data_IF_843868281499
#
_entry.id   IF_843868281499
#
_cell.length_a   1.000
_cell.length_b   1.000
_cell.length_c   1.000
_cell.angle_alpha   90.00
_cell.angle_beta   90.00
_cell.angle_gamma   90.00
#
_symmetry.space_group_name_H-M   'P 1'
#
loop_
_entity.id
_entity.type
_entity.pdbx_description
1 polymer ?
#
# COMPACT_ATOMS: atom_id res chain seq x y z
N UNK A 1 21.97 -11.32 5.86
CA UNK A 1 21.00 -11.23 6.19
C UNK A 1 19.84 -10.72 5.42
N UNK A 2 18.35 -11.60 5.07
CA UNK A 2 17.44 -11.45 4.69
C UNK A 2 17.08 -9.74 4.60
N UNK A 3 16.25 -9.54 3.00
CA UNK A 3 16.05 -8.27 3.32
C UNK A 3 14.60 -7.71 4.27
N UNK A 4 14.01 -6.58 4.89
CA UNK A 4 13.04 -6.39 5.67
C UNK A 4 11.90 -6.06 4.90
N UNK A 5 10.59 -6.59 4.60
CA UNK A 5 9.39 -6.14 3.88
C UNK A 5 8.32 -5.01 4.86
N UNK A 6 8.04 -4.26 4.41
CA UNK A 6 6.57 -3.51 4.95
C UNK A 6 5.57 -3.86 3.92
N UNK A 7 4.55 -4.49 4.27
CA UNK A 7 3.18 -4.86 3.51
C UNK A 7 2.17 -3.48 4.02
N UNK A 8 1.37 -2.71 3.22
CA UNK A 8 0.47 -2.41 3.50
C UNK A 8 -0.98 -2.46 3.48
N UNK A 9 -1.48 -3.79 3.86
CA UNK A 9 -2.71 -3.80 3.89
C UNK A 9 -3.96 -2.79 3.49
N UNK A 10 -4.69 -2.46 2.52
CA UNK A 10 -5.74 -1.65 2.35
C UNK A 10 -6.66 -2.00 2.82
N UNK A 11 -7.13 -3.47 2.89
CA UNK A 11 -8.61 -4.68 3.01
C UNK A 11 -9.13 -3.78 4.62
N UNK A 12 -10.25 -3.61 4.98
CA UNK A 12 -10.52 -3.67 6.44
C UNK A 12 -11.54 -5.60 6.47
N UNK A 13 -10.85 -6.51 5.71
CA UNK A 13 -11.79 -7.52 5.89
C UNK A 13 -10.50 -9.00 6.23
N UNK A 14 -10.67 -9.24 7.44
CA UNK A 14 -9.60 -9.74 7.93
C UNK A 14 -9.45 -11.36 7.27
N UNK A 15 -10.33 -11.55 6.62
CA UNK A 15 -10.11 -13.06 6.03
C UNK A 15 -10.75 -12.62 4.37
N UNK A 16 -10.79 -11.59 3.76
CA UNK A 16 -10.81 -11.21 2.49
C UNK A 16 -10.03 -11.74 1.69
N UNK A 17 -9.73 -11.66 0.23
CA UNK A 17 -9.17 -12.19 -0.99
C UNK A 17 -8.30 -11.26 -0.92
N UNK A 18 -8.15 -9.95 -0.39
CA UNK A 18 -6.62 -9.45 -0.14
C UNK A 18 -5.38 -9.73 0.85
N UNK A 19 -6.42 -10.09 1.59
CA UNK A 19 -5.76 -10.40 3.18
C UNK A 19 -4.82 -12.29 2.46
N UNK A 20 -5.90 -12.82 2.18
CA UNK A 20 -5.29 -14.00 1.30
C UNK A 20 -3.98 -14.34 0.37
N UNK A 21 -4.20 -13.02 -1.02
CA UNK A 21 -2.75 -12.66 -1.49
C UNK A 21 -2.18 -12.40 -0.78
N UNK A 22 -1.95 -11.28 0.54
CA UNK A 22 -1.01 -11.17 1.23
C UNK A 22 -0.33 -12.29 1.74
N UNK A 23 -1.24 -13.29 3.02
CA UNK A 23 -0.58 -14.36 2.94
C UNK A 23 0.58 -15.51 2.45
N UNK A 24 -0.32 -15.69 1.04
CA UNK A 24 0.66 -16.19 -0.46
C UNK A 24 1.79 -15.88 -0.23
N UNK A 25 2.06 -14.30 -0.08
CA UNK A 25 3.26 -13.30 -0.18
C UNK A 25 3.89 -13.89 0.57
N UNK A 26 3.45 -13.54 1.72
CA UNK A 26 4.03 -13.69 2.98
C UNK A 26 4.77 -15.14 3.71
N UNK A 27 4.22 -16.13 3.27
CA UNK A 27 4.36 -17.61 3.28
C UNK A 27 5.38 -17.99 2.80
N UNK A 28 5.76 -17.29 1.56
CA UNK A 28 6.67 -18.05 0.04
C UNK A 28 7.70 -16.46 0.14
N UNK A 29 7.77 -15.36 1.22
CA UNK A 29 9.01 -14.88 1.11
C UNK A 29 10.10 -15.07 2.12
N UNK A 30 11.31 -14.85 1.94
CA UNK A 30 12.31 -14.93 2.70
C UNK A 30 12.72 -13.77 3.82
N UNK A 31 11.89 -12.83 4.16
CA UNK A 31 12.04 -11.93 3.95
C UNK A 31 11.35 -11.69 6.04
N UNK A 32 12.04 -10.53 6.50
CA UNK A 32 11.47 -10.06 7.79
C UNK A 32 10.06 -9.12 7.36
N UNK A 33 9.09 -9.56 7.76
CA UNK A 33 7.50 -8.59 7.38
C UNK A 33 6.98 -8.29 8.31
N UNK A 34 6.72 -7.21 8.21
CA UNK A 34 5.75 -6.38 8.99
C UNK A 34 4.36 -5.75 7.76
N UNK A 35 3.62 -6.25 9.05
CA UNK A 35 2.05 -5.81 8.30
C UNK A 35 1.49 -4.34 9.03
N UNK A 36 1.20 -3.51 8.34
CA UNK A 36 -0.01 -1.88 8.76
C UNK A 36 -0.94 -2.17 7.91
N UNK A 37 -1.92 -1.89 8.97
CA UNK A 37 -3.43 -1.73 8.57
C UNK A 37 -3.91 -0.91 8.04
N UNK A 38 -4.60 0.01 6.94
CA UNK A 38 -4.80 1.24 6.87
C UNK A 38 -6.02 1.33 7.54
N UNK A 39 -6.69 0.61 7.63
CA UNK A 39 -8.08 0.70 8.04
C UNK A 39 -7.89 -0.05 9.74
N UNK A 40 -8.73 0.63 10.56
CA UNK A 40 -8.12 -0.10 12.21
C UNK A 40 -9.12 -1.55 12.11
N UNK A 41 -8.66 -2.32 12.50
CA UNK A 41 -8.63 -3.71 12.97
C UNK A 41 -8.23 -4.52 13.54
N UNK A 42 -9.05 -5.03 14.40
CA UNK A 42 -8.55 -6.10 15.56
C UNK A 42 -8.33 -5.38 16.92
N UNK A 43 -8.73 -4.20 17.07
CA UNK A 43 -8.55 -3.01 18.14
C UNK A 43 -6.90 -2.11 17.74
N UNK A 44 -6.02 -2.39 16.15
CA UNK A 44 -5.69 -1.86 16.20
C UNK A 44 -5.60 -0.22 15.72
N UNK A 45 -5.05 1.08 15.55
CA UNK A 45 -5.23 2.15 15.19
C UNK A 45 -5.38 2.48 13.66
N UNK A 46 -4.62 2.16 12.93
CA UNK A 46 -4.94 2.58 11.42
C UNK A 46 -4.37 3.29 11.19
N UNK A 47 -5.06 4.00 9.84
CA UNK A 47 -3.96 5.39 9.43
C UNK A 47 -5.33 6.56 9.36
N UNK A 48 -5.09 7.04 10.14
CA UNK A 48 -6.03 8.49 10.05
C UNK A 48 -5.85 9.27 9.15
N UNK A 49 -6.52 10.26 8.48
CA UNK A 49 -6.50 11.45 7.22
C UNK A 49 -5.57 12.57 8.24
N UNK A 50 -4.92 12.86 7.56
CA UNK A 50 -4.35 14.59 7.70
C UNK A 50 -5.41 15.97 8.22
N UNK A 51 -5.27 16.12 9.42
CA UNK A 51 -6.35 16.96 9.90
C UNK A 51 -5.52 18.60 9.85
N UNK A 52 -5.02 19.05 8.83
CA UNK A 52 -3.84 19.97 8.89
C UNK A 52 -3.69 20.73 10.52
N UNK A 53 -3.15 19.81 11.60
CA UNK A 53 -2.94 20.43 12.83
C UNK A 53 -1.42 21.16 13.46
N UNK A 54 -0.80 21.24 12.11
CA UNK A 54 0.11 21.75 11.99
C UNK A 54 1.51 21.22 12.67
N UNK A 55 1.55 20.15 13.74
CA UNK A 55 1.80 19.64 14.93
C UNK A 55 3.11 19.13 14.19
N UNK A 56 3.46 18.73 12.88
CA UNK A 56 4.59 18.55 12.12
C UNK A 56 5.64 19.43 11.79
N UNK A 57 5.27 20.40 12.13
CA UNK A 57 6.19 21.84 11.48
C UNK A 57 7.05 21.92 12.73
N UNK A 58 6.49 21.58 14.09
CA UNK A 58 7.60 21.67 15.22
C UNK A 58 8.62 20.42 15.73
N UNK A 59 7.84 19.48 15.09
CA UNK A 59 8.25 18.07 15.62
C UNK A 59 9.12 17.08 14.70
N UNK A 60 9.00 17.79 13.36
CA UNK A 60 9.93 17.25 12.35
C UNK A 60 9.07 15.63 11.71
N UNK A 61 8.22 15.55 12.12
CA UNK A 61 7.37 13.99 12.62
C UNK A 61 5.76 14.26 12.15
N UNK A 62 4.77 13.33 12.34
CA UNK A 62 3.61 13.75 12.56
C UNK A 62 3.11 13.22 13.81
N UNK A 63 2.05 14.09 14.41
CA UNK A 63 2.19 14.17 15.69
C UNK A 63 0.88 13.03 15.83
N UNK A 64 -0.13 12.66 14.74
CA UNK A 64 -0.95 11.66 15.14
C UNK A 64 -0.53 10.59 15.74
N UNK A 65 -0.19 9.68 15.99
CA UNK A 65 0.67 8.73 16.31
C UNK A 65 -0.51 7.40 16.31
N UNK A 66 -0.12 7.15 14.74
CA UNK A 66 -1.07 5.94 14.19
C UNK A 66 0.25 5.49 13.28
N UNK A 67 -0.83 3.90 12.90
CA UNK A 67 -0.26 3.64 12.16
C UNK A 67 1.08 3.50 10.78
N UNK A 68 0.91 4.72 10.50
CA UNK A 68 1.39 6.13 9.45
C UNK A 68 2.91 5.91 9.76
N UNK A 69 3.13 5.72 11.76
CA UNK A 69 4.31 6.13 11.83
C UNK A 69 5.49 4.72 11.25
N UNK A 70 4.87 3.86 11.15
CA UNK A 70 5.71 2.82 10.43
C UNK A 70 6.34 2.82 9.34
N UNK A 71 5.43 3.20 8.39
CA UNK A 71 6.06 4.14 7.17
C UNK A 71 7.18 4.71 7.45
N UNK A 72 7.08 5.58 8.24
CA UNK A 72 8.29 6.51 8.56
C UNK A 72 9.35 5.90 8.87
N UNK A 73 9.45 4.95 9.55
CA UNK A 73 10.65 4.45 10.21
C UNK A 73 11.64 4.09 9.11
N UNK A 74 11.60 4.10 7.92
CA UNK A 74 12.50 3.52 7.06
C UNK A 74 13.46 2.80 6.64
N UNK A 75 12.44 1.79 8.00
CA UNK A 75 14.15 0.49 7.96
C UNK A 75 13.80 -0.71 7.03
N UNK A 76 13.11 -0.78 5.99
CA UNK A 76 12.83 -1.71 5.09
C UNK A 76 12.98 -1.20 3.87
N UNK A 77 13.59 -2.47 3.28
CA UNK A 77 14.22 -2.56 1.83
C UNK A 77 13.10 -2.76 0.68
N UNK A 78 11.68 -3.54 1.20
CA UNK A 78 10.66 -3.91 0.07
C UNK A 78 9.45 -3.19 0.78
N UNK A 79 8.87 -2.44 -0.19
CA UNK A 79 7.40 -1.80 0.69
C UNK A 79 6.30 -2.62 -0.84
N UNK A 80 5.29 -3.22 -0.35
CA UNK A 80 4.43 -4.09 -0.75
C UNK A 80 2.91 -3.38 -0.72
N UNK A 81 1.98 -2.86 -1.29
CA UNK A 81 1.15 -2.38 -1.29
C UNK A 81 -0.22 -3.30 -1.77
N UNK A 82 -1.25 -3.66 -0.71
CA UNK A 82 -2.03 -4.74 -1.21
C UNK A 82 -3.39 -4.15 -0.49
N UNK A 83 -4.44 -3.64 -1.87
CA UNK A 83 -5.47 -3.07 -1.42
C UNK A 83 -6.43 -3.72 -2.46
N UNK A 84 -7.79 -3.81 -1.96
CA UNK A 84 -9.07 -3.93 -3.13
C UNK A 84 -9.40 -2.68 -3.50
N UNK A 85 -9.83 -3.15 -4.87
CA UNK A 85 -10.27 -1.70 -5.76
C UNK A 85 -11.95 -1.55 -5.54
N UNK A 86 -12.14 0.24 -4.90
CA UNK A 86 -13.51 0.68 -4.55
C UNK A 86 -13.64 1.95 -5.48
N UNK A 87 -14.50 1.63 -6.40
CA UNK A 87 -15.50 3.08 -7.18
C UNK A 87 -14.14 3.11 -8.00
N UNK A 88 -13.59 2.39 -8.39
CA UNK A 88 -12.28 2.52 -9.43
C UNK A 88 -10.83 3.36 -8.68
N UNK A 89 -10.52 3.92 -7.33
CA UNK A 89 -10.20 3.90 -6.56
C UNK A 89 -9.47 3.09 -5.31
N UNK A 90 -8.46 3.42 -4.92
CA UNK A 90 -7.60 2.54 -3.58
C UNK A 90 -8.86 3.63 -2.38
N UNK A 91 -9.45 2.85 -1.70
CA UNK A 91 -10.12 2.57 -0.24
C UNK A 91 -9.30 3.78 0.39
N UNK A 92 -10.57 4.71 0.78
CA UNK A 92 -9.93 5.97 1.72
C UNK A 92 -9.26 5.83 2.77
N UNK A 93 -8.79 5.09 3.77
CA UNK A 93 -7.85 4.88 4.44
C UNK A 93 -6.58 4.95 4.04
N UNK A 94 -5.99 4.30 2.53
CA UNK A 94 -5.05 4.51 1.22
C UNK A 94 -4.56 5.81 0.87
N UNK A 95 -5.92 6.18 1.22
CA UNK A 95 -5.84 7.96 0.47
C UNK A 95 -5.49 8.99 1.74
N UNK A 96 -5.79 8.37 2.75
CA UNK A 96 -4.90 9.16 4.17
C UNK A 96 -3.54 9.07 4.14
N UNK A 97 -2.98 7.93 3.60
CA UNK A 97 -1.96 7.76 3.92
C UNK A 97 -1.02 8.57 2.95
N UNK A 98 -1.94 8.82 1.67
CA UNK A 98 -1.46 10.22 0.72
C UNK A 98 -1.58 11.56 1.31
N UNK A 99 -2.26 11.62 1.94
CA UNK A 99 -2.26 13.12 2.62
C UNK A 99 -1.51 13.66 3.78
N UNK A 100 -1.14 12.19 4.04
CA UNK A 100 0.05 12.25 5.40
C UNK A 100 1.22 12.88 4.51
N UNK A 101 1.68 12.61 3.65
CA UNK A 101 3.10 13.04 3.06
C UNK A 101 2.65 14.54 2.83
N UNK A 102 2.12 15.43 3.03
CA UNK A 102 2.56 16.60 2.78
C UNK A 102 3.39 17.26 3.04
N UNK A 103 3.41 16.85 4.70
CA UNK A 103 4.64 17.81 5.43
C UNK A 103 6.41 17.18 5.01
N UNK A 104 5.81 15.48 4.88
CA UNK A 104 7.51 14.88 4.25
C UNK A 104 8.04 16.02 3.07
N UNK A 105 7.09 16.70 1.99
CA UNK A 105 7.34 17.07 0.97
C UNK A 105 7.17 18.55 0.41
N UNK A 106 6.03 19.69 1.10
CA UNK A 106 5.71 20.53 0.79
C UNK A 106 5.96 21.27 2.39
N UNK A 107 7.13 21.98 2.84
CA UNK A 107 7.73 23.09 3.16
C UNK A 107 7.20 24.34 3.26
N UNK A 108 5.43 24.29 2.71
CA UNK A 108 5.20 25.84 2.91
C UNK A 108 4.63 25.84 4.10
N UNK A 109 6.21 26.85 4.29
CA UNK A 109 6.26 27.84 6.19
C UNK A 109 7.50 26.58 6.37
N UNK A 110 8.51 27.64 5.79
CA UNK A 110 9.86 27.89 7.32
C UNK A 110 10.64 26.48 7.74
N UNK A 111 9.80 25.31 6.82
CA UNK A 111 10.81 24.24 7.43
C UNK A 111 11.70 24.09 6.63
N UNK A 112 13.26 23.93 6.58
CA UNK A 112 14.51 23.56 6.26
C UNK A 112 14.53 21.69 6.31
N UNK A 113 13.68 21.00 5.96
CA UNK A 113 13.50 19.67 6.38
C UNK A 113 12.78 19.12 5.39
N UNK A 114 13.48 18.43 4.56
CA UNK A 114 13.05 17.01 3.98
C UNK A 114 13.61 15.70 4.83
N UNK A 115 12.46 14.83 4.75
CA UNK A 115 12.64 13.23 5.12
C UNK A 115 13.27 13.18 3.91
N UNK A 116 14.57 12.02 4.03
CA UNK A 116 15.26 10.79 3.29
C UNK A 116 15.12 10.17 3.84
N UNK A 117 14.24 9.10 2.73
CA UNK A 117 14.08 7.61 2.22
C UNK A 117 14.84 6.96 1.54
N UNK A 118 15.59 6.19 2.25
CA UNK A 118 16.43 4.80 1.99
C UNK A 118 16.41 4.66 0.52
N UNK A 119 16.58 3.89 -0.76
CA UNK A 119 16.03 3.16 -2.02
C UNK A 119 15.38 2.08 -1.30
N UNK A 120 14.21 1.46 -2.13
CA UNK A 120 13.62 0.54 -1.61
C UNK A 120 12.71 0.12 -2.98
N UNK A 121 12.73 -1.35 -3.14
CA UNK A 121 11.53 -2.02 -4.16
C UNK A 121 10.39 -1.84 -3.68
N UNK A 122 9.28 -1.98 -4.99
CA UNK A 122 8.01 -1.72 -4.84
C UNK A 122 7.17 -2.73 -5.27
N UNK A 123 6.18 -3.18 -4.43
CA UNK A 123 5.28 -4.18 -5.36
C UNK A 123 4.10 -3.98 -4.75
N UNK A 124 3.08 -4.48 -5.94
CA UNK A 124 1.55 -4.29 -5.62
C UNK A 124 1.03 -4.97 -5.94
N UNK A 125 -0.07 -5.30 -5.33
CA UNK A 125 -1.18 -6.16 -5.30
C UNK A 125 -2.89 -5.26 -5.28
N UNK A 126 -3.31 -5.51 -6.40
CA UNK A 126 -4.94 -5.14 -6.52
C UNK A 126 -5.90 -6.37 -6.73
N UNK A 127 -6.98 -5.92 -5.97
CA UNK A 127 -7.95 -6.69 -5.76
C UNK A 127 -9.70 -6.13 -6.19
N UNK A 128 -9.86 -6.27 -7.55
CA UNK A 128 -11.31 -6.15 -8.08
C UNK A 128 -12.30 -6.59 -8.26
N UNK A 129 -13.77 -6.11 -7.90
CA UNK A 129 -15.25 -6.98 -8.00
C UNK A 129 -15.10 -6.66 -9.65
N UNK A 130 -16.28 -7.02 -9.89
CA UNK A 130 -16.70 -6.98 -11.14
C UNK A 130 -16.63 -5.25 -11.84
N UNK A 131 -17.31 -5.50 -12.98
CA UNK A 131 -17.49 -3.77 -13.68
C UNK A 131 -18.84 -2.95 -13.49
N UNK A 132 -19.35 -3.52 -12.17
CA UNK A 132 -20.08 -2.36 -11.46
C UNK A 132 -19.47 -0.84 -11.61
N UNK A 133 -18.59 -0.29 -11.33
CA UNK A 133 -17.83 0.76 -11.72
C UNK A 133 -17.52 1.12 -12.73
N UNK A 134 -18.14 1.89 -13.57
CA UNK A 134 -17.68 2.28 -14.97
C UNK A 134 -16.69 3.19 -14.31
N UNK A 135 -15.31 3.24 -15.14
CA UNK A 135 -14.55 4.64 -14.62
C UNK A 135 -15.12 5.49 -15.89
N UNK A 136 -14.05 6.54 -15.97
CA UNK A 136 -14.17 7.65 -16.92
C UNK A 136 -13.66 6.84 -18.07
N UNK A 137 -14.50 7.51 -19.20
CA UNK A 137 -14.44 7.22 -20.35
C UNK A 137 -13.40 6.70 -21.33
N UNK A 138 -12.85 5.79 -21.52
CA UNK A 138 -11.22 5.10 -22.03
C UNK A 138 -10.58 4.82 -21.02
N UNK A 139 -10.75 4.57 -19.81
CA UNK A 139 -9.64 4.24 -18.44
C UNK A 139 -10.51 2.51 -18.11
N UNK A 140 -9.24 2.01 -17.15
CA UNK A 140 -9.71 0.45 -16.99
C UNK A 140 -9.91 1.25 -15.36
N UNK A 141 -10.53 -0.17 -14.38
CA UNK A 141 -11.06 -0.04 -13.25
C UNK A 141 -9.60 0.48 -12.14
N UNK A 142 -8.50 -0.40 -12.71
CA UNK A 142 -7.16 -0.53 -12.45
C UNK A 142 -6.54 1.04 -12.05
N UNK A 143 -6.99 1.37 -13.28
CA UNK A 143 -5.79 2.32 -13.91
C UNK A 143 -5.70 3.73 -12.87
N UNK A 144 -6.93 4.19 -12.23
CA UNK A 144 -6.34 5.13 -11.21
C UNK A 144 -5.68 4.67 -9.58
N UNK A 145 -6.33 3.88 -9.34
CA UNK A 145 -5.62 3.03 -8.16
C UNK A 145 -3.78 2.97 -8.05
N UNK A 146 -3.84 2.06 -9.51
CA UNK A 146 -2.14 1.91 -9.85
C UNK A 146 -1.96 3.34 -10.07
N UNK A 147 -1.72 4.35 -10.42
CA UNK A 147 -1.44 5.56 -10.28
C UNK A 147 -1.38 6.40 -8.46
N UNK A 148 -2.44 5.97 -8.10
CA UNK A 148 -2.20 6.50 -6.80
C UNK A 148 -0.81 5.39 -5.82
N UNK A 149 -1.11 4.60 -5.97
CA UNK A 149 -0.25 3.44 -5.39
C UNK A 149 1.41 3.56 -5.64
N UNK A 150 1.49 3.94 -7.17
CA UNK A 150 2.83 4.63 -8.21
C UNK A 150 3.19 6.42 -7.01
N UNK A 151 1.96 6.87 -6.86
CA UNK A 151 2.59 8.01 -5.98
C UNK A 151 3.01 8.05 -4.64
N UNK A 152 2.49 6.77 -3.61
CA UNK A 152 3.09 6.48 -2.27
C UNK A 152 4.21 5.60 -2.96
N UNK A 153 4.16 4.89 -3.17
CA UNK A 153 5.65 4.47 -3.71
C UNK A 153 6.85 5.58 -4.16
N UNK A 154 6.47 6.25 -5.26
CA UNK A 154 7.34 7.81 -5.47
C UNK A 154 7.97 8.58 -4.15
N UNK A 155 6.65 8.54 -3.05
CA UNK A 155 7.10 9.51 -1.46
C UNK A 155 7.42 8.50 -0.68
N UNK A 156 7.95 7.85 -0.93
CA UNK A 156 8.62 6.32 -0.40
C UNK A 156 10.28 6.39 -0.96
N UNK A 157 10.20 6.81 -1.44
CA UNK A 157 11.82 7.03 -2.38
C UNK A 157 12.01 5.11 -2.82
N UNK A 158 10.70 4.40 -3.36
CA UNK A 158 10.16 3.21 -3.82
C UNK A 158 10.19 2.67 -5.10
N UNK A 159 11.12 1.93 -5.72
CA UNK A 159 11.30 1.61 -7.07
C UNK A 159 10.25 0.75 -7.35
N UNK A 160 9.41 0.81 -8.25
CA UNK A 160 8.28 0.12 -9.24
C UNK A 160 8.25 -0.28 -10.54
N UNK A 161 8.62 -1.34 -10.62
CA UNK A 161 8.55 -2.12 -11.69
C UNK A 161 6.86 -2.56 -12.39
N UNK A 162 6.66 -2.83 -13.36
CA UNK A 162 5.54 -3.00 -13.78
C UNK A 162 5.16 -4.43 -13.75
N UNK A 163 6.19 -5.01 -13.70
CA UNK A 163 6.09 -7.19 -13.70
C UNK A 163 6.24 -6.95 -11.75
N UNK A 164 6.47 -6.37 -11.18
CA UNK A 164 5.68 -6.14 -9.73
C UNK A 164 4.64 -5.92 -9.49
N UNK A 165 3.66 -6.10 -10.25
CA UNK A 165 2.71 -5.93 -10.20
C UNK A 165 1.19 -7.85 -10.44
N UNK A 166 0.34 -7.47 -9.53
CA UNK A 166 -0.41 -8.71 -9.65
C UNK A 166 -1.81 -7.76 -9.63
N UNK A 167 -2.70 -8.21 -10.41
CA UNK A 167 -4.28 -7.70 -10.21
C UNK A 167 -5.05 -8.78 -10.68
N UNK A 168 -6.11 -8.76 -9.12
CA UNK A 168 -7.06 -9.69 -9.07
C UNK A 168 -8.35 -9.61 -9.53
N UNK A 169 -8.71 -9.13 -10.59
CA UNK A 169 -9.87 -8.41 -10.95
C UNK A 169 -11.58 -9.65 -11.49
N UNK A 170 -12.83 -9.23 -11.53
CA UNK A 170 -13.73 -9.84 -11.67
C UNK A 170 -13.90 -10.90 -10.29
N UNK A 171 -13.22 -10.54 -9.51
CA UNK A 171 -13.48 -11.03 -7.96
C UNK A 171 -15.59 -11.46 -7.41
N UNK A 172 -15.90 -11.32 -8.17
CA UNK A 172 -17.69 -11.30 -7.92
C UNK A 172 -17.81 -12.51 -9.23
N UNK A 173 -17.09 -13.18 -9.91
CA UNK A 173 -17.46 -14.00 -10.65
C UNK A 173 -16.40 -15.02 -10.37
N UNK A 174 -14.80 -14.48 -9.93
CA UNK A 174 -13.89 -15.62 -9.95
C UNK A 174 -13.47 -15.25 -8.42
N UNK A 175 -13.44 -17.09 -7.63
CA UNK A 175 -12.75 -17.10 -6.18
C UNK A 175 -11.68 -17.29 -6.19
N UNK A 176 -10.89 -16.23 -5.49
CA UNK A 176 -9.02 -15.59 -5.70
C UNK A 176 -8.70 -17.05 -5.30
N UNK A 177 -9.05 -17.67 -4.21
CA UNK A 177 -8.90 -19.04 -3.68
C UNK A 177 -8.46 -20.77 -4.49
N UNK A 178 -9.05 -19.99 -5.54
CA UNK A 178 -9.15 -21.51 -6.38
C UNK A 178 -8.70 -21.00 -7.81
N UNK A 179 -8.12 -19.22 -7.79
CA UNK A 179 -7.59 -18.86 -8.92
C UNK A 179 -5.75 -19.45 -9.21
N UNK A 180 -4.98 -20.29 -9.62
CA UNK A 180 -3.82 -20.66 -9.31
C UNK A 180 -2.95 -19.57 -10.27
N UNK A 181 -3.26 -18.93 -11.03
CA UNK A 181 -2.81 -17.66 -12.13
C UNK A 181 -2.55 -16.68 -11.40
N UNK A 182 -3.79 -16.00 -10.18
CA UNK A 182 -3.23 -14.97 -9.39
C UNK A 182 -2.13 -15.86 -8.34
N UNK A 183 -2.47 -16.62 -7.91
CA UNK A 183 -1.32 -17.51 -6.62
C UNK A 183 -0.24 -17.42 -7.10
N UNK A 184 0.27 -18.25 -7.77
CA UNK A 184 1.33 -18.31 -8.93
C UNK A 184 2.21 -17.20 -9.18
N UNK A 185 1.56 -15.81 -9.58
CA UNK A 185 2.02 -14.45 -9.70
C UNK A 185 2.52 -13.84 -8.16
N UNK A 186 2.13 -14.56 -7.09
CA UNK A 186 2.23 -13.56 -6.10
C UNK A 186 3.29 -14.45 -5.40
N UNK A 187 2.77 -15.89 -5.44
CA UNK A 187 4.94 -16.83 -5.21
C UNK A 187 5.93 -16.02 -6.02
N UNK A 188 5.61 -15.85 -7.03
CA UNK A 188 6.92 -15.71 -7.79
C UNK A 188 7.06 -14.34 -7.76
N UNK A 189 6.15 -13.09 -7.15
CA UNK A 189 6.53 -11.79 -6.82
C UNK A 189 7.36 -11.87 -5.70
N UNK A 190 6.92 -12.68 -4.88
CA UNK A 190 7.65 -12.94 -3.26
C UNK A 190 9.25 -13.56 -3.62
N UNK A 191 9.30 -14.53 -4.64
CA UNK A 191 10.49 -15.19 -4.88
C UNK A 191 11.12 -13.82 -5.42
N UNK A 192 11.04 -12.81 -6.19
CA UNK A 192 11.97 -11.78 -7.01
C UNK A 192 12.72 -11.02 -5.73
N UNK A 193 11.62 -10.80 -4.65
CA UNK A 193 12.34 -9.91 -3.28
C UNK A 193 13.19 -10.40 -2.66
N UNK A 194 13.31 -12.06 -2.62
CA UNK A 194 14.19 -12.59 -2.13
C UNK A 194 15.73 -12.34 -1.84
#
# INVERSE_FOLDING_TARGET
MGKKCLIVNGSPKINGNTYFLINQFIQNCNHEVDVINAFAIGGGKGVMSCIDCGGCLKSKLCIIGDDFRKILADDYDVILIAAPIYQSNLPGPMINIINRFNFVYNNKVGMNYKHEFKPKEAALILVGGGSCCKPLQGENNEDLPIKQAKYIFKKLNANFDAENMVLCLNTDDVNVRENEDVINNVVEMAKRFS
#
